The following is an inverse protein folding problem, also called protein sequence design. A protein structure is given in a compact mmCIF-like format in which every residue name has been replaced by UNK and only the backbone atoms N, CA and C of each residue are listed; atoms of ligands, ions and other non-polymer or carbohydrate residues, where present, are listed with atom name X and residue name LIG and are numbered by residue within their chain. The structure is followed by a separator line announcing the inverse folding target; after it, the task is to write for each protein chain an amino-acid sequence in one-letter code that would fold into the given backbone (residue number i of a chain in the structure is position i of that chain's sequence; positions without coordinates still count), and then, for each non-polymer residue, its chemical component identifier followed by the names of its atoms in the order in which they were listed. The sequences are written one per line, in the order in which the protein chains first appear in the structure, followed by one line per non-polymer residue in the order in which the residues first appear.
data_IF_129289713866
#
_entry.id   IF_129289713866
#
_cell.length_a   1.000
_cell.length_b   1.000
_cell.length_c   1.000
_cell.angle_alpha   90.00
_cell.angle_beta   90.00
_cell.angle_gamma   90.00
#
_symmetry.space_group_name_H-M   'P 1'
#
loop_
_entity.id
_entity.type
_entity.pdbx_description
1 polymer ?
#
# COMPACT_ATOMS: atom_id res chain seq x y z
N UNK A 1 45.74 -12.09 40.52
CA UNK A 1 45.65 -10.99 41.89
C UNK A 1 44.14 -10.69 42.03
N UNK A 2 42.91 -10.95 42.73
CA UNK A 2 41.92 -10.25 42.49
C UNK A 2 41.58 -8.76 42.35
N UNK A 3 42.59 -7.81 42.64
CA UNK A 3 42.29 -6.63 42.29
C UNK A 3 42.75 -5.98 40.95
N UNK A 4 43.46 -6.72 40.36
CA UNK A 4 44.09 -6.21 38.84
C UNK A 4 43.14 -6.95 38.26
N UNK A 5 42.61 -8.09 38.17
CA UNK A 5 41.44 -8.92 37.71
C UNK A 5 40.49 -7.88 37.47
N UNK A 6 39.66 -7.87 38.66
CA UNK A 6 38.85 -6.75 38.88
C UNK A 6 38.93 -5.36 38.31
N UNK A 7 39.85 -4.65 38.17
CA UNK A 7 40.20 -3.59 37.06
C UNK A 7 40.33 -3.70 35.66
N UNK A 8 40.84 -4.89 34.91
CA UNK A 8 40.72 -5.50 33.98
C UNK A 8 39.59 -5.83 33.59
N UNK A 9 39.02 -6.02 34.51
CA UNK A 9 37.32 -6.40 33.62
C UNK A 9 36.52 -5.55 33.87
N UNK A 10 36.60 -4.59 34.83
CA UNK A 10 35.74 -3.34 34.80
C UNK A 10 36.39 -2.59 33.49
N UNK A 11 37.88 -2.49 32.92
CA UNK A 11 37.72 -1.80 31.70
C UNK A 11 37.03 -2.61 30.57
N UNK A 12 37.26 -4.03 30.69
CA UNK A 12 36.82 -4.76 29.59
C UNK A 12 35.47 -4.39 29.35
N UNK A 13 34.59 -4.56 30.44
CA UNK A 13 33.05 -4.32 29.99
C UNK A 13 33.05 -2.98 29.33
N UNK A 14 33.27 -2.02 29.90
CA UNK A 14 33.81 -0.35 29.24
C UNK A 14 33.44 -0.81 27.90
N UNK A 15 34.68 -1.19 27.70
CA UNK A 15 35.01 -1.18 26.09
C UNK A 15 33.93 -2.45 25.43
N UNK A 16 33.99 -3.33 25.44
CA UNK A 16 32.82 -4.50 25.14
C UNK A 16 31.79 -4.36 25.10
N UNK A 17 30.73 -3.00 25.70
CA UNK A 17 29.49 -2.03 25.79
C UNK A 17 29.37 -0.88 24.64
N UNK A 18 30.50 -0.30 24.65
CA UNK A 18 30.71 0.93 23.69
C UNK A 18 31.22 0.18 21.92
N UNK A 19 31.73 -1.31 22.29
CA UNK A 19 31.75 -1.76 20.79
C UNK A 19 30.74 -2.30 20.54
N UNK A 20 29.95 -2.80 21.29
CA UNK A 20 28.21 -3.10 20.67
C UNK A 20 27.52 -2.33 20.44
N UNK A 21 27.49 -1.32 20.87
CA UNK A 21 27.33 -0.30 20.73
C UNK A 21 27.37 0.43 19.04
N UNK A 22 28.64 0.21 18.88
CA UNK A 22 29.16 0.58 17.54
C UNK A 22 28.41 -0.70 16.49
N UNK A 23 28.69 -1.68 16.99
CA UNK A 23 28.18 -2.79 16.20
C UNK A 23 26.83 -2.40 15.80
N UNK A 24 25.99 -2.29 16.48
CA UNK A 24 24.20 -2.13 16.78
C UNK A 24 24.43 -0.77 15.84
N UNK A 25 25.05 0.56 16.03
CA UNK A 25 24.75 1.95 14.98
C UNK A 25 25.14 1.15 13.55
N UNK A 26 26.11 0.18 13.57
CA UNK A 26 26.26 0.07 11.98
C UNK A 26 25.16 -0.90 10.87
N UNK A 27 24.58 -1.63 12.06
CA UNK A 27 23.12 -2.35 11.51
C UNK A 27 22.66 -1.03 11.07
N UNK A 28 21.87 -0.23 11.81
CA UNK A 28 21.02 0.73 11.29
C UNK A 28 21.49 1.47 10.31
N UNK A 29 22.63 1.60 9.63
CA UNK A 29 22.79 2.40 8.24
C UNK A 29 22.27 1.71 6.89
N UNK A 30 22.03 0.69 7.05
CA UNK A 30 21.28 -0.13 5.79
C UNK A 30 20.00 -0.76 6.00
N UNK A 31 18.82 -0.52 5.31
CA UNK A 31 17.75 -0.54 5.39
C UNK A 31 17.56 -2.15 5.47
N UNK A 32 18.30 -2.73 5.02
CA UNK A 32 18.34 -4.07 5.37
C UNK A 32 18.44 -5.01 6.53
N UNK A 33 18.87 -4.29 7.53
CA UNK A 33 19.87 -4.49 8.42
C UNK A 33 19.14 -3.52 9.74
N UNK A 34 18.38 -2.83 9.20
CA UNK A 34 18.38 -1.31 10.23
C UNK A 34 16.55 -1.99 10.65
N UNK A 35 16.01 -1.84 12.14
CA UNK A 35 15.21 -2.26 13.15
C UNK A 35 14.34 -1.06 13.31
N UNK A 36 13.35 -1.39 14.60
CA UNK A 36 12.95 -0.28 15.34
C UNK A 36 13.17 1.39 14.90
N UNK A 37 13.00 2.23 15.40
CA UNK A 37 12.87 3.24 14.65
C UNK A 37 13.87 3.87 14.25
N UNK A 38 15.16 3.32 13.94
CA UNK A 38 15.95 3.51 12.66
C UNK A 38 15.04 3.50 11.64
N UNK A 39 14.50 2.37 11.52
CA UNK A 39 13.89 2.05 10.13
C UNK A 39 12.83 2.95 10.08
N UNK A 40 11.94 3.85 10.80
CA UNK A 40 10.99 4.46 10.65
C UNK A 40 11.73 5.79 9.95
N UNK A 41 12.64 6.09 10.93
CA UNK A 41 13.40 7.34 9.85
C UNK A 41 14.30 7.48 8.32
N UNK A 42 14.50 6.03 8.21
CA UNK A 42 15.25 5.56 6.95
C UNK A 42 13.46 6.00 5.78
N UNK A 43 12.22 5.59 6.20
CA UNK A 43 10.97 5.60 6.03
C UNK A 43 10.49 7.20 5.76
N UNK A 44 10.73 7.91 6.46
CA UNK A 44 10.81 9.29 6.34
C UNK A 44 11.82 10.29 5.60
N UNK A 45 12.91 9.69 5.30
CA UNK A 45 13.71 10.10 4.37
C UNK A 45 13.50 10.33 3.14
N UNK A 46 13.24 8.66 2.68
CA UNK A 46 12.45 8.39 1.76
C UNK A 46 11.11 9.26 1.14
N UNK A 47 10.55 9.30 1.34
CA UNK A 47 8.73 9.06 1.93
C UNK A 47 7.73 10.42 2.77
N UNK A 48 8.60 11.11 3.39
CA UNK A 48 8.35 11.62 4.32
C UNK A 48 7.39 11.54 5.47
N UNK A 49 6.05 11.83 5.19
CA UNK A 49 4.70 11.22 5.95
C UNK A 49 3.85 10.02 4.96
N UNK A 50 4.23 10.10 3.73
CA UNK A 50 3.66 9.20 2.79
C UNK A 50 3.68 7.36 3.01
N UNK A 51 4.92 7.01 3.74
CA UNK A 51 4.77 5.66 4.20
C UNK A 51 5.46 5.66 5.31
N UNK A 52 4.17 5.21 6.39
CA UNK A 52 4.11 5.23 8.04
C UNK A 52 4.21 3.71 8.25
N UNK A 53 4.45 3.44 9.42
CA UNK A 53 4.70 1.98 10.20
C UNK A 53 3.19 1.88 10.54
N UNK A 54 2.43 0.86 10.52
CA UNK A 54 1.39 0.68 10.94
C UNK A 54 1.48 0.11 12.69
N UNK A 55 0.30 0.46 13.22
CA UNK A 55 0.69 -0.06 14.65
C UNK A 55 0.04 -1.31 14.62
N UNK A 56 1.64 -2.40 15.10
CA UNK A 56 1.71 -3.60 15.54
C UNK A 56 2.29 -4.14 14.17
N UNK A 57 2.96 -3.06 13.50
CA UNK A 57 3.88 -3.95 11.98
C UNK A 57 5.29 -4.18 12.46
N UNK A 58 5.46 -5.35 12.29
CA UNK A 58 7.00 -5.82 12.73
C UNK A 58 7.93 -5.20 11.63
N UNK A 59 9.52 -5.20 11.95
CA UNK A 59 10.17 -4.41 10.70
C UNK A 59 10.69 -5.34 10.07
N UNK A 60 10.34 -6.34 9.77
CA UNK A 60 10.32 -7.12 8.05
C UNK A 60 9.02 -6.41 7.40
N UNK A 61 7.79 -7.04 7.76
CA UNK A 61 6.90 -6.17 7.25
C UNK A 61 7.06 -4.86 6.33
N UNK A 62 7.47 -4.22 7.72
CA UNK A 62 7.27 -2.93 7.40
C UNK A 62 8.60 -2.14 6.49
N UNK A 63 9.83 -2.50 6.83
CA UNK A 63 11.29 -2.63 5.47
C UNK A 63 10.69 -3.35 3.82
N UNK A 64 9.62 -4.39 3.72
CA UNK A 64 9.04 -5.17 2.75
C UNK A 64 8.66 -3.70 2.15
N UNK A 65 7.52 -3.01 2.53
CA UNK A 65 6.77 -2.17 2.08
C UNK A 65 7.36 -0.96 1.71
N UNK A 66 8.44 -0.04 2.64
CA UNK A 66 9.73 0.59 2.18
C UNK A 66 10.20 0.13 0.91
N UNK A 67 10.53 -0.77 0.91
CA UNK A 67 11.18 -1.09 -0.47
C UNK A 67 10.61 -1.16 -1.58
N UNK A 68 8.93 -1.83 -1.41
CA UNK A 68 8.59 -1.99 -2.37
C UNK A 68 8.10 -0.54 -2.76
N UNK A 69 7.88 0.78 -1.96
CA UNK A 69 7.71 1.35 -2.42
C UNK A 69 8.46 2.26 -3.39
N UNK A 70 10.28 2.25 -2.93
CA UNK A 70 10.93 2.54 -3.19
C UNK A 70 11.43 2.72 -5.52
N UNK A 71 11.31 0.99 -5.34
CA UNK A 71 11.08 0.87 -6.58
C UNK A 71 9.61 0.77 -7.13
N UNK A 72 8.66 1.43 -6.87
CA UNK A 72 7.28 1.18 -7.55
C UNK A 72 7.48 1.47 -8.58
N UNK A 73 6.53 1.39 -9.76
CA UNK A 73 6.41 2.23 -10.80
C UNK A 73 5.51 2.84 -10.94
N UNK A 74 5.52 4.19 -11.51
CA UNK A 74 4.84 5.44 -11.15
C UNK A 74 4.85 6.18 -13.21
N UNK A 75 3.75 6.90 -12.74
CA UNK A 75 3.70 7.48 -14.69
C UNK A 75 3.57 6.60 -15.62
N UNK A 76 2.87 5.23 -15.30
CA UNK A 76 2.49 4.75 -16.67
C UNK A 76 1.26 3.65 -16.00
N UNK A 77 0.59 3.27 -16.82
CA UNK A 77 -0.72 2.34 -16.94
C UNK A 77 -0.43 1.34 -15.92
N UNK A 78 0.88 0.77 -16.25
CA UNK A 78 0.99 -0.77 -15.46
C UNK A 78 1.21 -0.60 -13.75
N UNK A 79 1.37 0.51 -13.55
CA UNK A 79 2.09 1.44 -12.08
C UNK A 79 0.74 1.89 -11.71
N UNK A 80 -0.21 2.72 -12.34
CA UNK A 80 -1.83 2.87 -11.62
C UNK A 80 -2.47 1.22 -11.14
N UNK A 81 -2.47 0.66 -12.93
CA UNK A 81 -3.23 -1.19 -12.63
C UNK A 81 -2.53 -1.51 -11.09
N UNK A 82 -0.74 -1.82 -11.14
CA UNK A 82 -0.20 -2.43 -9.64
C UNK A 82 -0.74 -1.78 -8.48
N UNK A 83 -0.51 -0.22 -8.66
CA UNK A 83 -1.10 0.38 -6.84
C UNK A 83 -2.64 0.10 -7.00
N UNK A 84 -3.56 0.13 -7.45
CA UNK A 84 -5.03 -0.13 -7.49
C UNK A 84 -5.31 -1.64 -7.07
N UNK A 85 -4.72 -2.40 -7.56
CA UNK A 85 -4.79 -3.83 -6.89
C UNK A 85 -4.28 -4.24 -6.10
N UNK A 86 -2.66 -3.74 -5.36
CA UNK A 86 -2.53 -4.01 -4.29
C UNK A 86 -3.08 -3.37 -2.94
N UNK A 87 -3.92 -2.00 -2.92
CA UNK A 87 -4.66 -1.50 -2.79
C UNK A 87 -5.67 -1.95 -2.26
N UNK A 88 -6.80 -2.56 -2.94
CA UNK A 88 -8.26 -2.58 -3.26
C UNK A 88 -8.16 -4.46 -3.64
N UNK A 89 -7.29 -5.21 -3.90
CA UNK A 89 -6.88 -6.52 -4.27
C UNK A 89 -7.63 -6.84 -5.66
N UNK A 90 -8.31 -5.48 -6.06
CA UNK A 90 -8.65 -5.77 -7.86
C UNK A 90 -8.49 -4.69 -8.59
N UNK A 91 -8.13 -5.39 -9.80
CA UNK A 91 -7.71 -4.74 -11.08
C UNK A 91 -8.35 -3.76 -11.45
N UNK A 92 -8.13 -2.36 -11.80
CA UNK A 92 -8.73 -1.02 -12.23
C UNK A 92 -8.83 -1.44 -14.02
N UNK A 93 -10.43 -1.17 -14.61
CA UNK A 93 -10.19 -0.81 -15.95
C UNK A 93 -9.68 0.44 -16.11
N UNK A 94 -8.93 0.57 -16.98
CA UNK A 94 -8.07 2.13 -17.50
C UNK A 94 -8.47 2.27 -19.08
N UNK A 95 -8.88 3.08 -19.23
CA UNK A 95 -9.35 3.48 -21.12
C UNK A 95 -8.56 4.55 -21.56
N UNK A 96 -7.44 4.24 -22.39
CA UNK A 96 -6.84 5.38 -23.05
C UNK A 96 -7.39 5.81 -24.02
N UNK A 97 -8.14 6.61 -24.96
CA UNK A 97 -8.67 7.65 -25.85
C UNK A 97 -7.51 7.56 -26.92
N UNK A 98 -6.64 7.46 -26.95
CA UNK A 98 -6.10 7.04 -28.13
C UNK A 98 -4.83 5.80 -27.79
N UNK A 99 -5.55 5.12 -27.41
CA UNK A 99 -5.07 3.79 -27.28
C UNK A 99 -5.82 2.75 -27.91
N UNK A 100 -5.51 2.23 -29.56
CA UNK A 100 -6.37 1.16 -30.27
C UNK A 100 -6.36 -0.31 -29.49
N UNK A 101 -5.68 -0.61 -28.63
CA UNK A 101 -6.47 -1.76 -27.92
C UNK A 101 -7.16 -1.11 -26.60
N UNK A 102 -7.35 -0.30 -26.41
CA UNK A 102 -9.10 0.31 -25.30
C UNK A 102 -10.11 0.59 -26.05
N UNK A 103 -10.03 1.01 -27.59
CA UNK A 103 -10.99 1.77 -28.41
C UNK A 103 -11.65 1.07 -29.55
N UNK A 104 -10.29 0.18 -30.27
CA UNK A 104 -10.30 -0.29 -31.19
C UNK A 104 -9.97 0.30 -32.58
N UNK A 105 -9.81 -0.34 -33.60
CA UNK A 105 -9.18 0.65 -35.24
C UNK A 105 -9.43 -0.66 -36.03
N UNK A 106 -9.69 0.05 -36.92
CA UNK A 106 -9.44 -0.60 -38.74
C UNK A 106 -8.25 -0.73 -38.93
N UNK A 107 -8.00 -1.70 -39.34
CA UNK A 107 -6.30 -2.26 -39.64
C UNK A 107 -5.77 -2.61 -38.40
N UNK A 108 -6.10 -2.57 -37.17
CA UNK A 108 -5.16 -3.04 -35.84
C UNK A 108 -5.93 -4.66 -35.14
N UNK A 109 -5.56 -4.16 -33.85
CA UNK A 109 -5.77 -5.59 -33.03
C UNK A 109 -7.04 -5.68 -33.07
N UNK A 110 -7.94 -4.95 -33.12
CA UNK A 110 -9.49 -5.20 -33.06
C UNK A 110 -10.06 -4.26 -33.98
N UNK A 111 -10.78 -4.90 -34.90
CA UNK A 111 -11.29 -4.22 -36.54
C UNK A 111 -12.45 -4.30 -35.83
N UNK A 112 -13.22 -3.11 -35.87
CA UNK A 112 -14.06 -2.48 -35.83
C UNK A 112 -14.92 -1.89 -34.48
N UNK A 113 -15.48 -0.81 -35.16
CA UNK A 113 -16.23 0.34 -33.77
C UNK A 113 -16.86 -0.51 -32.29
N UNK A 114 -15.98 -0.05 -31.03
CA UNK A 114 -16.90 -0.72 -30.02
C UNK A 114 -16.34 -1.98 -30.19
N UNK A 115 -15.35 -2.67 -30.82
CA UNK A 115 -15.08 -4.21 -30.44
C UNK A 115 -14.17 -3.95 -29.20
N UNK A 116 -13.43 -2.94 -28.91
CA UNK A 116 -12.28 -2.86 -27.44
C UNK A 116 -13.40 -2.60 -26.67
N UNK A 117 -14.49 -2.22 -26.40
CA UNK A 117 -15.10 -1.63 -25.04
C UNK A 117 -15.44 -0.19 -24.63
N UNK A 118 -14.84 0.44 -25.80
CA UNK A 118 -14.37 1.78 -25.49
C UNK A 118 -14.72 2.69 -27.21
N UNK A 119 -15.08 4.18 -27.15
CA UNK A 119 -15.03 4.65 -28.42
C UNK A 119 -13.83 5.66 -28.14
N UNK A 120 -12.78 5.55 -28.62
CA UNK A 120 -11.36 6.59 -28.88
C UNK A 120 -11.26 8.21 -29.53
N UNK A 121 -10.79 9.28 -28.85
CA UNK A 121 -10.45 10.29 -29.70
C UNK A 121 -8.89 10.85 -29.03
N UNK A 122 -8.96 11.71 -31.02
CA UNK A 122 -7.26 11.83 -30.42
C UNK A 122 -7.25 13.37 -30.33
N UNK A 123 -8.16 13.75 -30.12
CA UNK A 123 -8.33 15.48 -29.39
C UNK A 123 -8.77 15.21 -27.91
N UNK A 124 -8.74 14.23 -27.03
CA UNK A 124 -8.48 14.02 -25.56
C UNK A 124 -6.95 13.73 -25.52
N UNK A 125 -5.77 14.36 -25.65
CA UNK A 125 -4.50 14.37 -25.29
C UNK A 125 -5.08 14.31 -24.02
N UNK A 126 -3.30 13.89 -22.99
CA UNK A 126 -3.25 13.79 -21.91
C UNK A 126 -4.05 13.45 -21.09
N UNK A 127 -5.47 12.75 -21.68
CA UNK A 127 -6.81 12.09 -20.71
C UNK A 127 -6.58 10.64 -20.72
N UNK A 128 -7.01 10.03 -19.78
CA UNK A 128 -7.77 8.83 -19.65
C UNK A 128 -8.96 8.40 -18.69
N UNK A 129 -9.14 8.21 -18.83
CA UNK A 129 -10.94 6.84 -18.04
C UNK A 129 -10.34 6.00 -16.88
N UNK A 130 -10.65 5.55 -15.95
CA UNK A 130 -10.26 4.86 -14.82
C UNK A 130 -11.55 4.27 -14.18
N UNK A 131 -12.07 3.19 -13.92
CA UNK A 131 -12.46 2.25 -13.24
C UNK A 131 -12.17 2.06 -12.35
N UNK A 132 -12.24 2.17 -11.03
CA UNK A 132 -11.65 1.64 -9.38
C UNK A 132 -12.48 0.98 -9.38
N UNK A 133 -12.42 0.15 -8.18
CA UNK A 133 -12.99 -0.79 -7.52
C UNK A 133 -12.70 -0.59 -5.54
N UNK A 134 -13.65 -0.65 -4.78
CA UNK A 134 -13.50 -0.70 -3.52
C UNK A 134 -13.23 -1.82 -3.28
N UNK A 135 -12.14 -2.39 -1.70
CA UNK A 135 -12.28 -3.90 -1.55
C UNK A 135 -13.25 -4.61 -1.68
N UNK A 136 -13.31 -6.34 -1.93
CA UNK A 136 -13.96 -6.50 -1.40
C UNK A 136 -14.36 -6.44 0.08
N UNK A 137 -15.78 -6.76 0.82
CA UNK A 137 -16.07 -6.66 2.02
C UNK A 137 -15.15 -7.55 2.91
N UNK A 138 -14.70 -7.82 3.68
CA UNK A 138 -13.91 -9.11 4.82
C UNK A 138 -15.05 -9.17 5.61
N UNK A 139 -15.91 -8.76 5.67
CA UNK A 139 -17.26 -8.11 6.94
C UNK A 139 -16.40 -7.99 8.00
N UNK A 140 -16.95 -7.89 9.46
CA UNK A 140 -16.43 -7.19 10.21
C UNK A 140 -16.20 -8.65 11.34
N UNK A 141 -14.69 -8.79 11.75
CA UNK A 141 -14.30 -9.81 12.87
C UNK A 141 -14.93 -9.78 13.80
N UNK A 142 -15.54 -10.69 14.07
CA UNK A 142 -16.29 -10.95 15.27
C UNK A 142 -17.82 -10.78 15.61
N UNK A 143 -18.12 -10.27 14.55
CA UNK A 143 -19.38 -9.68 14.25
C UNK A 143 -20.12 -10.42 13.09
N UNK A 144 -21.62 -11.02 13.80
CA UNK A 144 -21.98 -12.43 12.72
C UNK A 144 -23.01 -11.15 11.71
N UNK A 145 -23.40 -11.95 10.32
CA UNK A 145 -24.08 -11.29 9.37
C UNK A 145 -25.19 -11.25 9.80
N UNK A 146 -26.70 -10.54 8.95
CA UNK A 146 -27.99 -10.96 9.41
C UNK A 146 -28.23 -12.05 9.10
N UNK A 147 -29.07 -12.67 9.72
CA UNK A 147 -30.21 -13.42 9.43
C UNK A 147 -29.28 -15.02 10.25
N UNK A 148 -28.49 -14.52 11.10
CA UNK A 148 -27.89 -15.98 11.77
C UNK A 148 -29.13 -16.35 13.36
N UNK A 149 -28.69 -17.59 13.57
CA UNK A 149 -30.42 -18.50 14.32
C UNK A 149 -29.50 -18.21 16.03
N UNK A 150 -28.19 -17.59 16.08
CA UNK A 150 -27.69 -17.29 17.38
C UNK A 150 -27.75 -15.87 17.62
N UNK A 151 -28.12 -15.04 17.09
CA UNK A 151 -28.64 -13.65 17.43
C UNK A 151 -29.93 -13.37 18.16
N UNK A 152 -30.09 -13.88 19.45
CA UNK A 152 -31.29 -13.70 19.82
C UNK A 152 -31.29 -13.07 21.42
N UNK A 153 -32.42 -12.35 21.91
CA UNK A 153 -33.03 -11.53 22.46
C UNK A 153 -32.75 -11.89 23.94
N UNK A 154 -31.92 -11.73 24.88
CA UNK A 154 -31.10 -12.18 26.10
C UNK A 154 -30.23 -13.32 25.68
N UNK A 155 -29.66 -13.63 24.68
CA UNK A 155 -28.50 -14.73 24.74
C UNK A 155 -27.13 -13.02 24.22
N UNK A 156 -26.06 -14.40 25.26
CA UNK A 156 -25.07 -13.34 24.77
C UNK A 156 -24.92 -14.04 22.71
N UNK A 157 -24.45 -13.25 22.11
CA UNK A 157 -23.94 -13.70 20.47
C UNK A 157 -23.09 -12.23 20.20
N UNK A 158 -22.43 -12.54 18.99
CA UNK A 158 -21.86 -11.56 18.37
C UNK A 158 -22.80 -10.83 17.53
N UNK A 159 -23.60 -11.42 17.33
CA UNK A 159 -24.88 -10.12 16.31
C UNK A 159 -24.93 -8.67 16.86
N UNK A 160 -24.82 -7.99 15.97
CA UNK A 160 -24.35 -6.36 16.83
C UNK A 160 -25.04 -5.76 15.37
N UNK A 161 -25.58 -4.38 15.23
CA UNK A 161 -25.53 -3.52 14.18
C UNK A 161 -23.84 -2.86 13.98
N UNK A 162 -23.68 -3.54 12.69
CA UNK A 162 -22.41 -3.07 12.41
C UNK A 162 -22.33 -1.49 12.13
N UNK A 163 -21.08 -1.09 12.18
CA UNK A 163 -20.86 0.65 11.44
C UNK A 163 -19.30 0.79 11.08
N UNK A 164 -19.40 1.59 10.45
CA UNK A 164 -18.28 1.84 9.58
C UNK A 164 -17.03 1.50 10.33
N UNK A 165 -17.15 2.38 11.29
CA UNK A 165 -15.69 2.36 12.48
C UNK A 165 -15.34 0.73 12.82
N UNK A 166 -16.21 -0.12 12.58
CA UNK A 166 -15.88 -1.24 12.68
C UNK A 166 -14.75 -2.20 11.84
N UNK A 167 -14.95 -1.79 11.17
CA UNK A 167 -13.68 -2.09 9.85
C UNK A 167 -12.33 -1.23 9.99
N UNK A 168 -11.79 -2.34 10.17
CA UNK A 168 -10.58 -2.05 10.66
C UNK A 168 -9.45 -1.80 9.41
N UNK A 169 -8.82 -1.04 8.76
CA UNK A 169 -7.41 -0.97 7.79
C UNK A 169 -8.85 -0.67 6.50
N UNK A 170 -10.08 -0.23 6.12
CA UNK A 170 -10.61 -0.16 5.36
C UNK A 170 -10.07 0.84 4.60
N UNK A 171 -10.16 0.30 3.09
CA UNK A 171 -9.63 1.85 2.08
C UNK A 171 -10.77 2.56 1.63
N UNK A 172 -10.06 3.87 2.03
CA UNK A 172 -11.27 4.75 1.35
C UNK A 172 -11.03 5.32 0.22
N UNK A 173 -12.47 5.51 -0.12
CA UNK A 173 -12.33 6.36 -1.78
C UNK A 173 -11.27 7.50 -1.98
N UNK A 174 -11.18 8.25 -0.91
CA UNK A 174 -9.94 8.86 -0.77
C UNK A 174 -8.20 8.64 -0.92
N UNK A 175 -7.88 7.30 -0.49
CA UNK A 175 -7.09 6.12 -0.79
C UNK A 175 -6.92 6.13 -2.04
N UNK A 176 -7.70 5.96 -2.83
CA UNK A 176 -8.20 5.46 -4.28
C UNK A 176 -7.67 6.79 -5.09
N UNK A 177 -8.32 7.59 -4.80
CA UNK A 177 -8.04 9.08 -5.22
C UNK A 177 -6.48 9.22 -5.39
N UNK A 178 -5.67 9.14 -4.28
CA UNK A 178 -4.43 9.62 -3.54
C UNK A 178 -3.47 7.90 -4.61
N UNK A 179 -4.07 7.35 -4.48
CA UNK A 179 -3.53 5.95 -5.02
C UNK A 179 -2.80 6.51 -6.53
N UNK A 180 -4.31 7.06 -7.65
CA UNK A 180 -4.07 7.65 -8.88
C UNK A 180 -3.22 9.13 -8.65
N UNK A 181 -3.17 9.68 -7.78
CA UNK A 181 -2.75 11.11 -8.01
C UNK A 181 -1.53 10.70 -8.35
N UNK A 182 -0.63 9.87 -6.89
CA UNK A 182 1.00 9.52 -6.76
C UNK A 182 1.07 8.82 -8.12
N UNK A 183 0.63 8.10 -8.68
CA UNK A 183 0.85 7.03 -10.15
C UNK A 183 0.25 7.79 -11.48
N UNK A 184 -0.08 8.94 -11.30
CA UNK A 184 -0.45 9.28 -12.79
C UNK A 184 0.59 10.20 -13.12
N UNK A 185 0.84 10.59 -14.45
CA UNK A 185 2.06 10.97 -14.91
C UNK A 185 1.31 12.69 -14.94
N UNK A 186 2.54 13.28 -15.20
CA UNK A 186 2.37 15.20 -14.55
C UNK A 186 1.81 15.59 -16.05
N UNK A 187 1.01 16.89 -15.65
CA UNK A 187 0.14 17.56 -16.61
C UNK A 187 -0.99 16.57 -17.53
N UNK A 188 -1.89 15.17 -16.27
CA UNK A 188 -2.67 14.47 -17.50
C UNK A 188 -3.73 14.57 -16.40
N UNK A 189 -5.12 14.54 -17.21
CA UNK A 189 -6.19 14.47 -16.26
C UNK A 189 -7.35 12.86 -16.55
N UNK A 190 -6.84 12.87 -15.49
CA UNK A 190 -7.34 11.43 -15.19
C UNK A 190 -9.15 11.34 -14.96
N UNK A 191 -9.95 11.17 -15.57
CA UNK A 191 -11.63 11.05 -14.89
C UNK A 191 -11.38 9.43 -14.54
N UNK A 192 -12.16 9.32 -12.99
CA UNK A 192 -11.99 8.21 -12.18
C UNK A 192 -13.88 7.62 -11.64
N UNK A 193 -14.02 7.10 -12.33
CA UNK A 193 -15.30 6.14 -11.44
C UNK A 193 -14.89 5.34 -10.13
N UNK A 194 -15.35 5.56 -9.21
CA UNK A 194 -15.33 4.39 -7.70
C UNK A 194 -16.79 3.28 -7.95
N UNK A 195 -16.46 1.88 -8.16
CA UNK A 195 -17.51 1.13 -8.28
C UNK A 195 -17.18 0.07 -6.89
N UNK A 196 -17.89 -0.78 -6.92
CA UNK A 196 -18.38 -1.77 -6.01
C UNK A 196 -17.83 -3.04 -6.68
#
# INVERSE_FOLDING_TARGET
MPVVDSLLAGIATALSFVYSLYVYAKLQTRILTATDGWLDLIAADFFGSAVQRKANQSDASFRANIIANMFRERATRNGMVKVLKDLTGRTPTIIEPARPADTGSYGGPLIGYGVAGAYGSLLMSYQCFVVAYRPFGSGIPNVAGYGVSTGAYGTPSQAEYASLSMIQGSVTDADIYAAIEATKPVATTIWTAIQN
#
